data_IF_880717887902
#
_entry.id   IF_880717887902
#
_cell.length_a   1.000
_cell.length_b   1.000
_cell.length_c   1.000
_cell.angle_alpha   90.00
_cell.angle_beta   90.00
_cell.angle_gamma   90.00
#
_symmetry.space_group_name_H-M   'P 1'
#
loop_
_entity.id
_entity.type
_entity.pdbx_description
1 polymer ?
#
# COMPACT_ATOMS: atom_id res chain seq x y z
N UNK A 1 -19.11 29.46 0.48
CA UNK A 1 -18.73 28.82 1.90
C UNK A 1 -18.80 27.94 2.09
N UNK A 2 -20.21 27.28 1.45
CA UNK A 2 -20.31 25.56 1.38
C UNK A 2 -19.17 24.62 1.23
N UNK A 3 -19.17 24.62 0.14
CA UNK A 3 -17.75 23.89 -0.67
C UNK A 3 -16.46 24.04 0.46
N UNK A 4 -16.14 24.99 1.31
CA UNK A 4 -14.78 24.94 1.38
C UNK A 4 -15.49 24.44 3.31
N UNK A 5 -16.42 24.58 3.63
CA UNK A 5 -16.93 23.73 4.56
C UNK A 5 -16.89 22.25 4.46
N UNK A 6 -17.34 21.82 3.67
CA UNK A 6 -17.71 20.42 3.17
C UNK A 6 -16.52 19.99 2.87
N UNK A 7 -15.05 20.59 2.49
CA UNK A 7 -14.17 19.86 2.40
C UNK A 7 -12.61 20.19 3.38
N UNK A 8 -13.22 21.18 4.32
CA UNK A 8 -12.49 21.19 5.94
C UNK A 8 -13.33 19.96 6.50
N UNK A 9 -14.88 19.32 6.65
CA UNK A 9 -15.27 18.30 7.34
C UNK A 9 -14.41 17.03 6.62
N UNK A 10 -14.45 16.71 5.62
CA UNK A 10 -13.94 15.84 4.93
C UNK A 10 -12.29 15.87 5.55
N UNK A 11 -11.35 16.40 5.50
CA UNK A 11 -9.93 15.95 6.60
C UNK A 11 -10.14 16.24 7.90
N UNK A 12 -10.83 16.68 8.57
CA UNK A 12 -11.14 16.20 9.96
C UNK A 12 -11.52 14.91 10.09
N UNK A 13 -12.45 14.51 9.03
CA UNK A 13 -13.10 13.51 9.23
C UNK A 13 -11.63 11.98 9.23
N UNK A 14 -10.99 12.65 7.92
CA UNK A 14 -9.50 11.17 7.26
C UNK A 14 -8.91 11.88 8.72
N UNK A 15 -8.66 12.84 9.69
CA UNK A 15 -7.80 12.51 10.80
C UNK A 15 -8.16 11.86 11.82
N UNK A 16 -9.43 12.11 12.31
CA UNK A 16 -10.02 11.50 13.18
C UNK A 16 -10.30 10.19 13.22
N UNK A 17 -10.35 9.61 12.01
CA UNK A 17 -10.12 8.36 11.69
C UNK A 17 -8.75 7.72 11.83
N UNK A 18 -7.86 8.66 11.70
CA UNK A 18 -6.66 8.04 12.09
C UNK A 18 -6.30 8.03 13.39
N UNK A 19 -6.52 8.99 14.43
CA UNK A 19 -6.84 8.90 15.81
C UNK A 19 -7.08 7.82 15.96
N UNK A 20 -8.34 7.51 15.56
CA UNK A 20 -9.27 6.24 16.64
C UNK A 20 -8.54 5.18 15.93
N UNK A 21 -8.06 4.90 15.22
CA UNK A 21 -7.39 3.93 14.55
C UNK A 21 -6.12 3.16 15.14
N UNK A 22 -4.76 4.02 15.42
CA UNK A 22 -3.56 4.23 16.05
C UNK A 22 -3.85 4.48 17.57
N UNK A 23 -5.03 4.84 18.00
CA UNK A 23 -5.33 4.74 19.66
C UNK A 23 -5.66 3.73 19.98
N UNK A 24 -6.87 2.82 19.67
CA UNK A 24 -7.56 1.92 19.76
C UNK A 24 -6.33 0.48 19.60
N UNK A 25 -5.54 0.95 18.45
CA UNK A 25 -5.01 -0.67 17.65
C UNK A 25 -3.62 -0.08 17.50
N UNK A 26 -2.51 0.00 18.91
CA UNK A 26 -0.88 0.35 18.49
C UNK A 26 -0.56 -0.83 17.76
N UNK A 27 -0.75 -2.07 17.54
CA UNK A 27 0.22 -2.84 16.37
C UNK A 27 -0.19 -2.02 15.40
N UNK A 28 -1.23 -0.88 14.75
CA UNK A 28 -1.33 -0.55 13.30
C UNK A 28 -1.12 0.70 12.94
N UNK A 29 -0.81 0.89 12.06
CA UNK A 29 -0.03 2.55 11.90
C UNK A 29 -1.05 2.87 10.11
N UNK A 30 -1.46 4.01 10.59
CA UNK A 30 -2.15 4.62 8.75
C UNK A 30 -0.83 5.07 8.17
N UNK A 31 -1.06 4.17 6.96
CA UNK A 31 0.50 4.42 6.15
C UNK A 31 -0.31 5.93 4.78
N UNK A 32 -1.32 6.27 4.50
CA UNK A 32 -1.62 6.61 3.38
C UNK A 32 -3.31 6.89 3.51
N UNK A 33 -3.93 7.87 3.63
CA UNK A 33 -4.64 8.67 3.14
C UNK A 33 -5.21 9.58 1.72
N UNK A 34 -6.13 9.35 0.95
CA UNK A 34 -7.03 10.51 -0.34
C UNK A 34 -8.04 10.20 -0.18
N UNK A 35 -8.61 11.82 0.00
CA UNK A 35 -10.06 12.04 -0.22
C UNK A 35 -11.31 11.15 1.28
N UNK A 36 -11.39 10.10 0.65
CA UNK A 36 -12.34 9.31 1.39
C UNK A 36 -12.05 8.20 1.74
N UNK A 37 -10.51 7.56 1.61
CA UNK A 37 -9.78 6.32 2.21
C UNK A 37 -8.85 6.71 2.48
N UNK A 38 -8.90 5.55 3.69
CA UNK A 38 -7.85 4.83 4.62
C UNK A 38 -6.80 3.81 4.64
N UNK A 39 -5.50 3.75 4.43
CA UNK A 39 -4.84 2.39 4.22
C UNK A 39 -3.83 2.68 5.51
N UNK A 40 -4.29 1.09 5.90
CA UNK A 40 -3.61 0.89 6.84
C UNK A 40 -2.67 -0.12 7.14
N UNK A 41 -1.87 -0.11 7.62
CA UNK A 41 -0.44 -1.04 7.78
C UNK A 41 -0.83 -1.72 9.03
N UNK A 42 -1.10 -3.01 8.77
CA UNK A 42 -1.47 -4.15 9.33
C UNK A 42 -0.33 -5.07 9.95
N UNK A 43 0.78 -5.39 9.39
CA UNK A 43 2.20 -5.75 9.44
C UNK A 43 2.33 -6.10 11.40
N UNK A 44 2.33 -5.14 11.84
CA UNK A 44 2.07 -5.63 13.60
C UNK A 44 1.07 -6.73 14.35
N UNK A 45 0.17 -6.92 13.32
CA UNK A 45 -1.10 -7.73 13.53
C UNK A 45 -0.20 -9.10 14.02
N UNK A 46 0.47 -9.32 13.14
CA UNK A 46 1.72 -10.64 13.10
C UNK A 46 2.40 -10.73 13.78
N UNK A 47 3.09 -11.35 15.10
CA UNK A 47 4.66 -11.31 15.10
C UNK A 47 4.97 -11.92 14.03
N UNK A 48 6.20 -11.83 13.29
CA UNK A 48 7.07 -12.18 13.21
C UNK A 48 7.91 -13.37 13.84
N UNK A 49 7.81 -14.77 13.91
CA UNK A 49 9.11 -15.78 14.60
C UNK A 49 10.27 -15.54 14.46
N UNK A 50 10.63 -14.31 14.12
CA UNK A 50 12.03 -13.97 13.91
C UNK A 50 12.42 -12.52 15.21
N UNK A 51 12.26 -12.35 15.88
CA UNK A 51 12.93 -11.28 17.36
C UNK A 51 14.20 -11.83 16.92
N UNK A 52 15.21 -11.77 16.73
CA UNK A 52 16.75 -11.36 16.90
C UNK A 52 16.95 -10.22 16.50
N UNK A 53 17.12 -9.67 17.54
CA UNK A 53 18.15 -7.80 17.63
C UNK A 53 18.36 -7.45 16.53
N UNK A 54 18.03 -6.16 16.13
CA UNK A 54 19.30 -4.61 16.68
C UNK A 54 18.27 -3.88 16.19
N UNK A 55 18.63 -2.96 17.35
CA UNK A 55 18.23 -1.57 17.07
C UNK A 55 18.54 -0.14 16.49
N UNK A 56 17.89 0.97 15.74
CA UNK A 56 18.14 2.34 15.80
C UNK A 56 18.01 2.08 14.39
N UNK A 57 17.79 3.42 13.35
CA UNK A 57 17.51 4.86 13.82
C UNK A 57 16.24 5.40 13.09
N UNK A 58 15.34 6.35 13.41
CA UNK A 58 15.65 7.72 13.49
C UNK A 58 15.52 8.78 12.38
N UNK A 59 14.74 9.83 12.45
CA UNK A 59 14.76 11.15 11.49
C UNK A 59 15.77 11.78 11.09
N UNK A 60 15.35 12.15 9.79
CA UNK A 60 16.31 13.61 9.43
C UNK A 60 17.09 13.73 8.31
N UNK A 61 16.60 14.09 7.26
CA UNK A 61 17.23 14.85 6.18
C UNK A 61 18.09 14.55 4.70
N UNK A 62 17.46 14.80 3.77
CA UNK A 62 18.24 15.76 2.21
C UNK A 62 19.13 15.05 2.32
N UNK A 63 19.98 14.41 1.10
CA UNK A 63 20.92 15.00 0.47
C UNK A 63 20.64 14.11 -0.95
N UNK A 64 20.39 15.32 -2.25
CA UNK A 64 20.34 15.00 -3.80
C UNK A 64 21.71 14.55 -3.42
N UNK A 65 22.31 13.50 -4.55
CA UNK A 65 23.12 13.44 -5.65
C UNK A 65 23.04 11.97 -7.30
N UNK A 66 23.06 11.99 -7.73
CA UNK A 66 23.26 10.90 -9.22
C UNK A 66 24.86 11.90 -8.94
N UNK A 67 25.51 10.00 -9.25
CA UNK A 67 26.24 10.40 -10.98
C UNK A 67 26.14 8.69 -11.97
N UNK A 68 25.89 8.84 -12.69
CA UNK A 68 26.03 9.11 -13.90
C UNK A 68 27.28 8.06 -14.68
N UNK A 69 26.97 7.19 -15.38
CA UNK A 69 27.25 6.58 -16.79
C UNK A 69 28.34 5.66 -16.79
N UNK A 70 28.13 4.99 -17.87
CA UNK A 70 29.08 4.24 -18.55
C UNK A 70 29.88 3.01 -18.19
N UNK A 71 29.79 1.81 -18.87
CA UNK A 71 30.88 1.26 -20.03
C UNK A 71 30.37 0.38 -20.83
N UNK A 72 30.58 -0.04 -21.74
CA UNK A 72 29.40 -1.25 -23.24
C UNK A 72 30.94 -2.77 -22.99
N UNK A 73 30.28 -3.50 -23.52
CA UNK A 73 31.35 -4.59 -23.98
C UNK A 73 29.46 -5.67 -24.36
N UNK A 74 29.78 -5.90 -25.79
CA UNK A 74 29.01 -7.00 -26.69
C UNK A 74 29.71 -8.26 -25.51
N UNK A 75 28.29 -9.44 -25.78
CA UNK A 75 28.54 -10.56 -26.25
C UNK A 75 26.86 -11.17 -25.56
N UNK A 76 26.61 -11.61 -26.98
CA UNK A 76 25.01 -12.61 -27.28
C UNK A 76 25.58 -13.85 -26.69
N UNK A 77 25.35 -14.77 -25.59
CA UNK A 77 24.30 -15.51 -26.36
C UNK A 77 23.30 -16.24 -25.47
N UNK A 78 22.12 -16.82 -25.40
CA UNK A 78 21.23 -17.82 -25.02
C UNK A 78 20.09 -16.85 -24.51
N UNK A 79 18.97 -17.79 -25.28
CA UNK A 79 17.68 -17.55 -24.63
C UNK A 79 17.67 -18.09 -23.37
N UNK A 80 17.23 -17.50 -22.27
CA UNK A 80 17.17 -18.71 -21.04
C UNK A 80 15.48 -18.04 -20.75
N UNK A 81 14.99 -19.35 -20.67
CA UNK A 81 13.36 -19.58 -20.57
C UNK A 81 13.09 -18.77 -19.19
N UNK A 82 12.29 -17.56 -19.23
CA UNK A 82 12.25 -16.79 -18.27
C UNK A 82 11.09 -17.59 -17.21
N UNK A 83 11.54 -18.59 -16.38
CA UNK A 83 11.11 -19.23 -15.31
C UNK A 83 9.95 -17.99 -14.63
N UNK A 84 8.72 -18.56 -14.98
CA UNK A 84 7.68 -17.48 -13.71
C UNK A 84 8.09 -17.69 -12.52
N UNK A 85 9.02 -17.23 -11.70
CA UNK A 85 9.42 -17.36 -10.52
C UNK A 85 8.41 -17.04 -9.67
N UNK A 86 7.02 -18.08 -9.29
CA UNK A 86 6.10 -17.58 -8.73
C UNK A 86 6.80 -17.32 -7.18
N UNK A 87 6.70 -15.81 -6.66
CA UNK A 87 6.91 -15.02 -5.60
C UNK A 87 6.32 -16.43 -4.31
N UNK A 88 7.48 -17.08 -4.14
CA UNK A 88 7.32 -18.12 -3.31
C UNK A 88 6.27 -17.48 -1.43
N UNK A 89 5.46 -17.61 -2.22
CA UNK A 89 4.58 -17.27 -0.70
C UNK A 89 4.87 -17.79 1.16
N UNK A 90 5.38 -17.20 1.60
CA UNK A 90 6.03 -17.90 2.61
C UNK A 90 4.71 -18.21 3.93
N UNK A 91 4.79 -18.81 4.42
CA UNK A 91 3.38 -19.65 5.40
C UNK A 91 2.64 -18.15 5.96
N UNK A 92 3.69 -17.39 6.60
CA UNK A 92 3.72 -16.14 7.37
C UNK A 92 2.50 -15.33 6.59
N UNK A 93 3.17 -15.37 5.26
CA UNK A 93 2.29 -14.16 4.29
C UNK A 93 0.40 -14.47 4.51
N UNK A 94 0.31 -15.93 4.38
CA UNK A 94 -0.81 -16.35 4.13
C UNK A 94 -1.80 -15.44 5.58
N UNK A 95 -1.05 -15.96 7.18
CA UNK A 95 -1.11 -15.72 7.95
C UNK A 95 -1.94 -13.60 8.32
N UNK A 96 -0.59 -13.26 7.72
CA UNK A 96 -0.75 -12.05 7.77
C UNK A 96 -2.01 -11.18 6.93
N UNK A 97 -2.30 -12.26 5.81
CA UNK A 97 -3.57 -11.79 4.68
C UNK A 97 -4.99 -12.09 5.11
N UNK A 98 -4.91 -13.07 5.82
CA UNK A 98 -6.01 -13.48 6.91
C UNK A 98 -6.63 -12.80 8.08
N UNK A 99 -5.59 -12.36 9.00
CA UNK A 99 -5.78 -11.78 9.55
C UNK A 99 -6.05 -9.69 9.51
N UNK A 100 -5.55 -9.55 8.78
CA UNK A 100 -5.75 -8.11 7.64
C UNK A 100 -7.13 -7.96 7.76
N UNK A 101 -7.68 -9.36 6.79
CA UNK A 101 -9.29 -8.96 6.03
C UNK A 101 -10.17 -9.35 6.98
N UNK A 102 -9.68 -10.19 8.74
CA UNK A 102 -10.28 -9.94 9.73
C UNK A 102 -10.58 -8.60 10.16
N UNK A 103 -9.56 -7.62 10.19
CA UNK A 103 -9.62 -6.89 11.09
C UNK A 103 -10.23 -5.21 10.35
N UNK A 104 -10.31 -5.65 9.14
CA UNK A 104 -10.93 -4.39 8.35
C UNK A 104 -12.05 -4.11 9.00
N UNK A 105 -13.10 -4.96 9.11
CA UNK A 105 -14.07 -4.60 8.99
C UNK A 105 -14.35 -4.71 10.43
N UNK A 106 -13.59 -4.91 11.58
CA UNK A 106 -13.96 -4.62 12.75
C UNK A 106 -13.43 -3.43 12.97
N UNK A 107 -12.32 -2.54 12.64
CA UNK A 107 -11.81 -1.74 12.39
C UNK A 107 -12.65 -0.58 12.00
N UNK A 108 -13.46 -1.07 10.58
CA UNK A 108 -14.52 -0.28 10.17
C UNK A 108 -15.08 0.27 10.79
N UNK A 109 -16.21 -1.11 11.22
CA UNK A 109 -17.40 -0.95 12.47
C UNK A 109 -17.55 0.00 13.54
N UNK A 110 -16.01 -0.11 13.88
CA UNK A 110 -15.64 0.84 15.51
C UNK A 110 -15.40 2.40 15.11
N UNK A 111 -14.76 2.84 13.78
CA UNK A 111 -14.19 4.07 13.54
C UNK A 111 -16.07 4.33 13.09
N UNK A 112 -17.23 3.81 12.49
CA UNK A 112 -17.95 4.10 12.20
C UNK A 112 -19.26 4.70 13.52
N UNK A 113 -18.89 3.72 14.48
CA UNK A 113 -19.37 4.32 15.51
C UNK A 113 -19.49 5.87 16.01
N UNK A 114 -18.29 6.65 15.97
CA UNK A 114 -17.65 7.65 16.36
C UNK A 114 -18.96 8.98 15.22
N UNK A 115 -18.82 8.72 14.35
CA UNK A 115 -19.58 9.03 13.07
C UNK A 115 -21.56 9.14 13.49
N UNK A 116 -21.54 10.29 13.09
CA UNK A 116 -23.24 10.45 13.18
C UNK A 116 -23.59 9.84 11.73
N UNK A 117 -24.75 9.36 11.81
CA UNK A 117 -25.14 9.00 10.36
C UNK A 117 -25.81 9.92 10.01
N UNK A 118 -25.38 9.70 8.00
CA UNK A 118 -25.46 8.32 7.82
C UNK A 118 -24.06 8.35 7.31
N UNK A 119 -23.43 8.55 7.89
CA UNK A 119 -21.61 8.41 7.45
C UNK A 119 -21.26 6.93 7.96
N UNK A 120 -20.55 6.04 7.64
CA UNK A 120 -20.36 4.93 7.68
C UNK A 120 -18.94 4.38 6.95
N UNK A 121 -18.00 3.78 8.05
CA UNK A 121 -16.89 3.53 7.02
C UNK A 121 -17.40 1.89 6.53
N UNK A 122 -16.35 1.25 5.29
CA UNK A 122 -16.39 0.35 4.93
C UNK A 122 -15.13 -0.27 4.75
N UNK A 123 -14.96 -1.48 4.88
CA UNK A 123 -13.61 -2.39 4.49
C UNK A 123 -14.13 -2.59 3.03
N UNK A 124 -13.07 -2.26 1.74
CA UNK A 124 -13.12 -2.51 0.82
C UNK A 124 -11.90 -3.80 -0.05
N UNK A 125 -10.70 -3.82 0.38
CA UNK A 125 -9.85 -4.61 0.03
C UNK A 125 -8.35 -4.49 0.89
N UNK A 126 -7.74 -5.55 0.81
CA UNK A 126 -6.05 -5.64 1.01
C UNK A 126 -5.37 -5.50 -0.02
N UNK A 127 -4.22 -4.62 0.40
CA UNK A 127 -3.12 -4.54 -1.27
C UNK A 127 -1.90 -5.49 -0.31
N UNK A 128 -1.12 -7.13 -0.67
CA UNK A 128 -0.37 -7.31 -0.69
C UNK A 128 0.52 -8.17 -2.04
N UNK A 129 1.45 -7.64 -2.40
CA UNK A 129 2.08 -6.69 -1.35
C UNK A 129 1.63 -5.66 -2.21
N UNK A 130 2.61 -4.27 -1.42
CA UNK A 130 1.79 -2.93 -1.99
C UNK A 130 3.29 -2.30 -2.04
N UNK A 131 2.76 -0.89 -2.97
CA UNK A 131 4.00 -0.22 -3.27
C UNK A 131 3.52 0.94 -3.62
N UNK A 132 3.61 2.39 -2.04
CA UNK A 132 3.09 3.26 -2.48
C UNK A 132 4.76 4.21 -2.99
N UNK A 133 4.39 4.94 -4.03
CA UNK A 133 6.16 5.97 -5.07
C UNK A 133 5.23 7.41 -4.06
N UNK A 134 4.25 7.84 -4.19
CA UNK A 134 4.06 9.22 -4.15
C UNK A 134 2.35 9.38 -3.89
N UNK A 135 2.45 10.57 -3.69
CA UNK A 135 1.02 10.79 -2.95
C UNK A 135 -0.13 10.46 -5.18
N UNK A 136 -1.19 9.60 -4.83
CA UNK A 136 -1.83 9.20 -6.07
C UNK A 136 -1.38 8.62 -7.07
N UNK A 137 0.30 7.86 -6.28
CA UNK A 137 0.84 6.52 -7.57
C UNK A 137 1.35 5.66 -5.97
N UNK A 138 0.79 5.10 -6.67
CA UNK A 138 0.95 3.42 -6.36
C UNK A 138 0.38 2.41 -6.69
N UNK A 139 1.06 1.25 -6.49
CA UNK A 139 0.39 -0.25 -7.02
C UNK A 139 0.15 -1.34 -5.92
N UNK A 140 -0.24 -1.67 -6.15
CA UNK A 140 -0.28 -3.54 -5.12
C UNK A 140 -1.08 -4.04 -6.26
N UNK A 141 -1.14 -5.77 -4.97
CA UNK A 141 -2.14 -6.73 -5.56
C UNK A 141 -3.25 -6.81 -4.91
N UNK A 142 -4.23 -6.37 -5.42
CA UNK A 142 -5.69 -6.92 -4.99
C UNK A 142 -5.97 -7.73 -4.60
N UNK A 143 -6.21 -7.88 -2.74
CA UNK A 143 -6.90 -8.92 -2.56
C UNK A 143 -8.01 -9.12 -1.95
N UNK A 144 -9.33 -9.81 -2.30
CA UNK A 144 -10.57 -9.89 -1.58
C UNK A 144 -10.65 -11.43 -1.09
N UNK A 145 -10.03 -12.25 -1.41
CA UNK A 145 -9.44 -13.72 -0.71
C UNK A 145 -8.73 -14.47 -0.52
N UNK A 146 -8.41 -14.76 0.82
CA UNK A 146 -6.89 -15.35 1.00
C UNK A 146 -5.99 -16.12 0.30
N UNK A 147 -7.00 -16.83 -0.90
CA UNK A 147 -6.32 -17.75 -1.50
C UNK A 147 -4.88 -17.32 -2.96
N UNK A 148 -6.05 -16.29 -3.75
CA UNK A 148 -5.31 -15.88 -4.66
C UNK A 148 -5.47 -13.89 -4.86
N UNK A 149 -4.99 -13.82 -5.51
CA UNK A 149 -4.86 -12.26 -5.94
C UNK A 149 -5.89 -11.79 -7.34
N UNK A 150 -6.70 -10.80 -7.64
CA UNK A 150 -7.57 -10.41 -8.27
C UNK A 150 -7.14 -9.78 -9.50
N UNK A 151 -6.25 -9.02 -9.22
CA UNK A 151 -5.40 -8.12 -10.33
C UNK A 151 -4.16 -7.21 -9.59
N UNK A 152 -3.61 -6.53 -10.52
CA UNK A 152 -2.64 -5.61 -10.29
C UNK A 152 -3.53 -4.15 -10.39
N UNK A 153 -3.94 -3.62 -9.29
CA UNK A 153 -4.28 -2.44 -9.10
C UNK A 153 -2.68 -1.44 -9.28
N UNK A 154 -3.15 -0.35 -10.18
CA UNK A 154 -2.31 0.32 -10.16
C UNK A 154 -2.33 1.94 -10.58
N UNK A 155 -2.21 2.96 -9.64
CA UNK A 155 -2.57 4.28 -9.75
C UNK A 155 -1.63 5.30 -10.29
N UNK A 156 -2.03 6.08 -10.89
CA UNK A 156 -0.93 7.17 -11.11
C UNK A 156 0.34 6.69 -11.77
N UNK A 157 0.74 5.32 -12.14
CA UNK A 157 1.97 4.82 -12.38
C UNK A 157 2.23 5.65 -13.66
N UNK A 158 3.17 5.70 -14.43
CA UNK A 158 3.32 5.60 -15.53
C UNK A 158 2.39 4.73 -17.04
N UNK A 159 2.74 3.66 -16.48
CA UNK A 159 1.70 2.56 -17.34
C UNK A 159 0.77 2.63 -17.64
N UNK A 160 -0.54 3.45 -16.51
CA UNK A 160 -1.76 3.72 -16.47
C UNK A 160 -1.86 5.20 -17.62
N UNK A 161 -0.94 5.96 -17.83
CA UNK A 161 -0.59 7.11 -18.20
C UNK A 161 -0.97 7.14 -19.98
N UNK A 162 -1.82 8.17 -20.26
CA UNK A 162 -1.64 8.35 -21.86
C UNK A 162 -1.09 9.58 -22.10
N UNK A 163 -0.09 10.20 -21.62
CA UNK A 163 0.67 11.23 -21.89
C UNK A 163 2.07 10.90 -22.45
N UNK A 164 2.18 9.37 -22.19
CA UNK A 164 3.76 8.65 -22.39
C UNK A 164 3.91 7.50 -23.46
N UNK A 165 5.07 7.23 -23.80
CA UNK A 165 5.26 7.01 -25.47
C UNK A 165 4.92 5.01 -24.93
N UNK A 166 4.25 4.65 -25.48
CA UNK A 166 4.00 2.97 -25.88
C UNK A 166 5.03 2.31 -24.70
N UNK A 167 6.02 2.38 -25.25
CA UNK A 167 7.62 1.65 -25.05
C UNK A 167 7.67 2.00 -22.82
N UNK A 168 7.52 2.84 -22.91
CA UNK A 168 7.25 2.95 -21.47
C UNK A 168 6.55 2.01 -20.45
N UNK A 169 5.27 1.63 -21.11
CA UNK A 169 4.32 1.16 -20.63
C UNK A 169 4.65 -0.73 -20.47
N UNK A 170 4.92 -0.47 -21.60
CA UNK A 170 5.25 -2.14 -22.04
C UNK A 170 6.99 -2.77 -21.22
N UNK A 171 7.88 -1.62 -20.56
CA UNK A 171 9.39 -1.88 -20.11
C UNK A 171 8.66 -2.06 -18.81
N UNK A 172 7.84 -1.29 -17.72
CA UNK A 172 7.28 -1.08 -16.21
C UNK A 172 6.67 -2.64 -16.29
N UNK A 173 5.38 -3.01 -17.37
CA UNK A 173 4.97 -4.39 -17.47
C UNK A 173 5.08 -5.30 -18.24
N UNK A 174 6.61 -5.57 -18.12
CA UNK A 174 7.57 -6.61 -18.59
C UNK A 174 7.90 -7.42 -18.15
#
# INVERSE_FOLDING_TARGET
>A
EISASVTSFGRQMIETTKQLVEEKYPAVKVVYGDTDSVMIDCRGLVPDKAAKDESGDGDDDVKDAAPAAAAAAEEEPQVLQREESKFKRDSTDRARLEAAMSFGPEAAAYVTTHFKAPIRLEFEKVYFPFLLMNKKRYAGLLWTRPDDYDKLDAKGIETVRRDNCPLIASVISG
#
